data_IF_074037116243
#
_entry.id   IF_074037116243
#
_cell.length_a   1.000
_cell.length_b   1.000
_cell.length_c   1.000
_cell.angle_alpha   90.00
_cell.angle_beta   90.00
_cell.angle_gamma   90.00
#
_symmetry.space_group_name_H-M   'P 1'
#
loop_
_entity.id
_entity.type
_entity.pdbx_description
1 polymer ?
#
# COMPACT_ATOMS: atom_id res chain seq x y z
N UNK A 1 8.82 -7.28 -7.16
CA UNK A 1 9.19 -8.39 -6.51
C UNK A 1 10.57 -9.09 -7.29
N UNK A 2 10.56 -9.45 -8.02
CA UNK A 2 11.75 -10.44 -8.94
C UNK A 2 12.58 -9.55 -9.30
N UNK A 3 12.60 -8.05 -9.57
CA UNK A 3 13.57 -7.63 -9.96
C UNK A 3 14.34 -6.61 -9.29
N UNK A 4 13.81 -7.29 -7.73
CA UNK A 4 14.88 -6.50 -6.70
C UNK A 4 14.40 -4.91 -6.15
N UNK A 5 13.35 -4.65 -6.80
CA UNK A 5 12.88 -3.21 -6.86
C UNK A 5 12.00 -2.92 -5.20
N UNK A 6 11.61 -4.11 -4.99
CA UNK A 6 10.88 -4.34 -3.37
C UNK A 6 11.50 -5.08 -2.89
N UNK A 7 12.55 -4.92 -1.75
CA UNK A 7 13.12 -5.45 -0.61
C UNK A 7 13.44 -5.19 0.72
N UNK A 8 13.65 -6.15 1.78
CA UNK A 8 13.73 -6.12 2.96
C UNK A 8 12.28 -6.43 3.29
N UNK A 9 12.04 -5.46 4.47
CA UNK A 9 10.89 -5.62 5.53
C UNK A 9 9.97 -5.31 4.65
N UNK A 10 9.94 -4.48 3.02
CA UNK A 10 8.65 -3.99 2.69
C UNK A 10 8.16 -5.61 1.80
N UNK A 11 8.85 -6.55 1.77
CA UNK A 11 8.65 -7.77 0.89
C UNK A 11 7.27 -8.38 1.72
N UNK A 12 7.36 -8.60 2.70
CA UNK A 12 6.45 -8.91 3.44
C UNK A 12 5.27 -8.74 3.76
N UNK A 13 5.16 -6.48 3.35
CA UNK A 13 4.20 -6.05 3.46
C UNK A 13 3.76 -5.89 2.07
N UNK A 14 4.26 -6.53 0.95
CA UNK A 14 3.11 -6.51 -0.33
C UNK A 14 2.72 -7.49 -0.37
N UNK A 15 3.63 -8.63 0.09
CA UNK A 15 2.58 -9.85 0.26
C UNK A 15 1.43 -9.77 1.11
N UNK A 16 1.28 -9.60 2.39
CA UNK A 16 0.49 -9.56 2.62
C UNK A 16 -0.50 -8.41 1.74
N UNK A 17 -0.53 -7.53 1.12
CA UNK A 17 -1.05 -6.39 0.29
C UNK A 17 -1.80 -7.49 -1.09
N UNK A 18 -1.23 -8.03 -1.35
CA UNK A 18 -1.78 -9.30 -2.46
C UNK A 18 -2.18 -10.18 -2.43
N UNK A 19 -2.24 -10.84 -0.73
CA UNK A 19 -2.87 -11.85 0.04
C UNK A 19 -4.47 -10.82 0.20
N UNK A 20 -4.25 -10.10 0.70
CA UNK A 20 -5.71 -9.40 0.95
C UNK A 20 -6.49 -9.38 -0.57
N UNK A 21 -6.10 -8.90 -1.37
CA UNK A 21 -6.68 -8.25 -2.89
C UNK A 21 -7.08 -9.72 -3.33
N UNK A 22 -6.64 -10.84 -3.43
CA UNK A 22 -6.86 -12.13 -3.57
C UNK A 22 -7.47 -13.31 -2.56
N UNK A 23 -8.22 -12.39 -1.62
CA UNK A 23 -9.06 -12.49 -0.47
C UNK A 23 -10.13 -11.64 -0.93
N UNK A 24 -10.59 -10.81 -1.85
CA UNK A 24 -11.37 -10.24 -2.36
C UNK A 24 -11.42 -8.70 -1.83
N UNK A 25 -10.60 -8.01 -1.34
CA UNK A 25 -10.36 -6.54 -1.23
C UNK A 25 -10.15 -5.54 -2.30
N UNK A 26 -11.47 -4.78 -2.43
CA UNK A 26 -10.89 -4.09 -3.49
C UNK A 26 -9.89 -3.19 -4.18
N UNK A 27 -8.91 -2.92 -2.87
CA UNK A 27 -7.75 -1.97 -2.58
C UNK A 27 -7.09 -1.85 -1.46
N UNK A 28 -5.48 -2.23 -1.74
CA UNK A 28 -4.84 -2.23 -0.43
C UNK A 28 -3.78 -0.23 -0.21
N UNK A 29 -3.63 0.08 0.23
CA UNK A 29 -2.94 0.96 0.63
C UNK A 29 -1.32 1.09 1.38
N UNK A 30 -0.21 1.58 0.68
CA UNK A 30 0.88 1.32 1.66
C UNK A 30 1.43 3.32 2.13
N UNK A 31 1.32 3.49 3.22
CA UNK A 31 1.27 4.47 3.65
C UNK A 31 2.49 5.29 4.29
N UNK A 32 2.91 5.94 4.40
CA UNK A 32 3.89 6.65 5.25
C UNK A 32 3.32 7.07 6.61
N UNK A 33 3.35 6.37 7.99
CA UNK A 33 2.80 6.51 9.22
C UNK A 33 3.35 7.44 9.78
N UNK A 34 4.54 8.43 9.27
CA UNK A 34 5.23 9.28 9.80
C UNK A 34 4.67 10.99 9.57
N UNK A 35 4.02 10.59 8.54
CA UNK A 35 3.02 12.18 7.69
C UNK A 35 1.64 12.05 8.74
N UNK A 36 1.96 13.60 9.19
CA UNK A 36 0.50 14.21 9.98
C UNK A 36 -0.61 13.74 9.31
N UNK A 37 -1.90 13.34 9.68
CA UNK A 37 -2.92 12.80 9.12
C UNK A 37 -3.11 12.27 7.97
N UNK A 38 -1.63 11.15 7.75
CA UNK A 38 -1.55 10.06 6.67
C UNK A 38 -2.88 9.46 5.64
N UNK A 39 -3.86 9.20 7.07
CA UNK A 39 -5.14 8.07 6.57
C UNK A 39 -6.23 9.29 5.72
N UNK A 40 -6.26 10.49 6.72
CA UNK A 40 -7.07 11.29 6.22
C UNK A 40 -7.03 12.03 4.79
N UNK A 41 -5.13 12.38 4.76
CA UNK A 41 -4.76 12.39 3.13
C UNK A 41 -5.03 11.53 2.47
N UNK A 42 -5.21 10.69 2.17
CA UNK A 42 -5.30 9.23 1.39
C UNK A 42 -6.62 9.22 1.32
N UNK A 43 -7.79 9.96 2.00
CA UNK A 43 -8.97 9.29 1.78
C UNK A 43 -9.70 10.54 1.00
N UNK A 44 -9.22 12.02 1.65
CA UNK A 44 -9.60 12.90 1.14
C UNK A 44 -8.76 13.78 0.43
N UNK A 45 -7.81 13.25 -0.05
CA UNK A 45 -7.02 14.20 -1.75
C UNK A 45 -6.99 13.41 -2.86
N UNK A 46 -7.13 14.23 -4.08
CA UNK A 46 -7.21 13.42 -5.60
C UNK A 46 -5.55 12.95 -5.57
N UNK A 47 -4.83 13.15 -4.91
CA UNK A 47 -3.50 12.82 -5.23
C UNK A 47 -3.30 11.40 -4.20
N UNK A 48 -3.78 11.58 -3.44
CA UNK A 48 -3.65 10.71 -2.19
C UNK A 48 -2.06 10.93 -1.58
N UNK A 49 -1.47 10.05 -0.75
CA UNK A 49 -0.36 10.17 0.28
C UNK A 49 0.49 8.77 0.10
N UNK A 50 -0.45 7.68 -0.24
CA UNK A 50 0.18 6.50 -0.47
C UNK A 50 0.59 5.44 -1.73
N UNK A 51 1.20 4.31 -1.92
CA UNK A 51 1.22 3.57 -2.81
C UNK A 51 -0.36 2.58 -3.10
N UNK A 52 -0.77 3.02 -3.80
CA UNK A 52 -1.96 1.94 -4.10
C UNK A 52 -1.93 0.94 -4.71
N UNK A 53 -2.51 -0.27 -4.27
CA UNK A 53 -1.94 -1.76 -5.27
C UNK A 53 -3.81 -2.03 -5.26
N UNK A 54 -4.14 -2.42 -6.72
CA UNK A 54 -5.31 -2.94 -7.31
C UNK A 54 -5.57 -4.28 -7.53
N UNK A 55 -5.90 -5.07 -7.73
CA UNK A 55 -6.29 -6.03 -9.22
C UNK A 55 -5.73 -5.86 -10.53
#
# INVERSE_FOLDING_TARGET
IKDGTVSGGMIPKVETCIEAIERGVEGVVILNGKTPHAVLLELFTEHGAGTLIVP
#
